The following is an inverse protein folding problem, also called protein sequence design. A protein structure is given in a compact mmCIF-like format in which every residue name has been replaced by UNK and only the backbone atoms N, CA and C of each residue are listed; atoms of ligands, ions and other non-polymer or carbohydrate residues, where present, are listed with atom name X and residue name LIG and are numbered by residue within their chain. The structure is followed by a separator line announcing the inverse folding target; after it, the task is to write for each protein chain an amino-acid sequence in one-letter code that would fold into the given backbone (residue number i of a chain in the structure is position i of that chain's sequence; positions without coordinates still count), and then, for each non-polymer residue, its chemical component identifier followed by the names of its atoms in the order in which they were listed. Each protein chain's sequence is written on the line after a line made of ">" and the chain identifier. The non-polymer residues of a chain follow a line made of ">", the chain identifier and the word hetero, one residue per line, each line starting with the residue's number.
data_IF_352497519288
#
_entry.id   IF_352497519288
#
_cell.length_a   1.000
_cell.length_b   1.000
_cell.length_c   1.000
_cell.angle_alpha   90.00
_cell.angle_beta   90.00
_cell.angle_gamma   90.00
#
_symmetry.space_group_name_H-M   'P 1'
#
loop_
_entity.id
_entity.type
_entity.pdbx_description
1 polymer ?
#
# COMPACT_ATOMS: atom_id res chain seq x y z
N UNK A 1 16.66 -3.65 -4.73
CA UNK A 1 15.59 -5.00 -4.46
C UNK A 1 15.12 -4.04 -3.21
N UNK A 2 13.83 -4.19 -3.05
CA UNK A 2 13.35 -3.28 -1.65
C UNK A 2 11.96 -4.56 -1.50
N UNK A 3 11.77 -5.08 -0.28
CA UNK A 3 10.77 -5.14 0.51
C UNK A 3 9.51 -4.02 1.08
N UNK A 4 8.49 -3.50 0.14
CA UNK A 4 7.30 -2.83 0.10
C UNK A 4 6.46 -3.23 0.72
N UNK A 5 5.71 -3.02 1.86
CA UNK A 5 4.39 -3.03 2.83
C UNK A 5 3.54 -2.21 2.24
N UNK A 6 2.43 -2.91 1.36
CA UNK A 6 1.01 -1.62 1.23
C UNK A 6 -0.02 -2.20 2.21
N UNK A 7 -0.56 -0.58 2.55
CA UNK A 7 -1.50 -1.27 3.65
C UNK A 7 -2.80 -0.16 3.20
N UNK A 8 -4.21 -1.03 3.09
CA UNK A 8 -5.13 -0.20 2.76
C UNK A 8 -6.32 -0.44 4.06
N UNK A 9 -5.83 1.08 4.95
CA UNK A 9 -6.41 0.70 6.15
C UNK A 9 -7.95 1.25 6.35
N UNK A 10 -8.99 0.35 6.86
CA UNK A 10 -10.30 0.40 6.85
C UNK A 10 -10.66 -0.17 8.55
N UNK A 11 -11.99 0.34 8.58
CA UNK A 11 -12.92 0.50 10.14
C UNK A 11 -13.05 -0.62 10.26
N UNK A 12 -13.07 -1.31 9.31
CA UNK A 12 -13.77 -3.22 9.82
C UNK A 12 -12.63 -4.31 9.72
N UNK A 13 -12.26 -3.81 8.72
CA UNK A 13 -11.02 -4.72 7.86
C UNK A 13 -9.67 -3.90 7.19
N UNK A 14 -8.55 -4.21 7.56
CA UNK A 14 -7.73 -3.85 6.87
C UNK A 14 -6.58 -4.51 6.23
N UNK A 15 -6.45 -3.83 5.36
CA UNK A 15 -5.79 -5.14 4.23
C UNK A 15 -3.92 -4.47 4.31
N UNK A 16 -2.91 -5.89 3.95
CA UNK A 16 -1.80 -5.52 3.97
C UNK A 16 -1.42 -6.53 2.34
N UNK A 17 -0.07 -6.33 2.43
CA UNK A 17 0.38 -6.75 0.77
C UNK A 17 1.62 -6.36 1.16
N UNK A 18 2.72 -7.45 1.25
CA UNK A 18 3.87 -7.71 0.98
C UNK A 18 4.35 -7.87 -0.78
N UNK A 19 5.40 -6.99 -1.34
CA UNK A 19 5.82 -7.36 -2.29
C UNK A 19 7.66 -6.58 -2.66
N UNK A 20 8.37 -7.73 -3.04
CA UNK A 20 9.37 -7.88 -3.49
C UNK A 20 9.72 -6.56 -4.59
N UNK A 21 10.47 -5.84 -4.89
CA UNK A 21 10.65 -5.18 -5.93
C UNK A 21 12.31 -4.96 -6.90
N UNK A 22 12.64 -5.80 -7.41
CA UNK A 22 13.84 -5.83 -7.90
C UNK A 22 13.77 -5.42 -9.33
N UNK A 23 14.20 -3.86 -9.44
CA UNK A 23 14.11 -3.19 -11.04
C UNK A 23 12.80 -2.97 -10.94
N UNK A 24 11.87 -3.67 -12.63
CA UNK A 24 10.51 -3.70 -13.07
C UNK A 24 10.10 -4.96 -12.60
N UNK A 25 10.60 -5.99 -11.80
CA UNK A 25 10.07 -7.29 -11.75
C UNK A 25 9.67 -7.16 -10.44
N UNK A 26 8.69 -7.29 -10.24
CA UNK A 26 7.93 -7.76 -8.76
C UNK A 26 7.48 -9.19 -8.42
N UNK A 27 7.52 -9.34 -7.46
CA UNK A 27 7.07 -10.78 -6.93
C UNK A 27 6.15 -10.72 -5.46
N UNK A 28 5.30 -11.57 -5.01
CA UNK A 28 4.39 -11.73 -4.31
C UNK A 28 5.20 -12.19 -2.86
N UNK A 29 5.16 -11.72 -2.35
CA UNK A 29 5.70 -12.16 -0.69
C UNK A 29 3.86 -12.77 0.04
N UNK A 30 3.64 -11.92 0.71
CA UNK A 30 2.99 -12.36 1.53
C UNK A 30 1.67 -11.19 1.29
N UNK A 31 0.19 -11.26 1.88
CA UNK A 31 -0.88 -10.31 1.60
C UNK A 31 -1.69 -11.21 3.12
N UNK A 32 -2.70 -10.48 3.58
CA UNK A 32 -3.51 -10.51 4.29
C UNK A 32 -4.49 -9.51 4.67
N UNK A 33 -5.44 -9.82 5.54
CA UNK A 33 -6.48 -8.90 5.88
C UNK A 33 -6.78 -8.92 7.47
N UNK A 34 -6.58 -7.93 8.42
CA UNK A 34 -6.91 -7.71 9.97
C UNK A 34 -8.15 -7.62 10.09
N UNK A 35 -8.85 -8.34 10.21
CA UNK A 35 -10.39 -8.01 10.59
C UNK A 35 -10.67 -7.69 12.17
N UNK A 36 -11.21 -6.88 12.41
CA UNK A 36 -11.06 -5.84 13.16
C UNK A 36 -12.11 -6.45 14.03
N UNK A 37 -13.57 -7.14 13.89
CA UNK A 37 -14.66 -7.52 14.27
C UNK A 37 -15.63 -6.80 15.10
N UNK A 38 -16.15 -7.24 16.16
CA UNK A 38 -17.37 -6.54 16.76
C UNK A 38 -16.66 -5.46 17.97
N UNK A 39 -15.60 -5.74 18.26
CA UNK A 39 -15.02 -5.19 19.29
C UNK A 39 -15.14 -3.32 19.21
N UNK A 40 -14.65 -2.65 20.70
CA UNK A 40 -15.26 -1.29 21.07
C UNK A 40 -13.75 -0.64 20.10
N UNK A 41 -14.58 0.77 19.60
CA UNK A 41 -13.46 1.19 18.47
C UNK A 41 -11.67 1.26 19.01
N UNK A 42 -11.86 2.08 20.00
CA UNK A 42 -10.06 1.61 20.69
C UNK A 42 -9.26 0.60 20.82
N UNK A 43 -10.54 -0.45 21.01
CA UNK A 43 -9.49 -2.07 20.65
C UNK A 43 -9.30 -2.14 19.15
N UNK A 44 -10.09 -1.84 18.24
CA UNK A 44 -9.89 -1.96 16.99
C UNK A 44 -8.46 -1.28 16.53
N UNK A 45 -8.19 -0.27 17.01
CA UNK A 45 -7.30 1.14 17.21
C UNK A 45 -5.79 -0.30 17.23
N UNK A 46 -5.99 -0.28 18.31
CA UNK A 46 -4.97 -1.15 19.10
C UNK A 46 -4.93 -2.42 18.35
N UNK A 47 -5.68 -3.21 18.02
CA UNK A 47 -6.06 -4.32 16.83
C UNK A 47 -4.77 -4.21 15.65
N UNK A 48 -5.39 -3.17 15.02
CA UNK A 48 -4.69 -2.65 13.82
C UNK A 48 -2.94 -2.43 14.53
N UNK A 49 -2.50 -1.16 15.10
CA UNK A 49 -1.20 -1.23 15.66
C UNK A 49 -0.59 -2.35 15.67
N UNK A 50 -0.77 -3.38 16.52
CA UNK A 50 0.00 -4.51 16.76
C UNK A 50 -0.40 -5.65 15.96
N UNK A 51 -1.16 -6.00 15.17
CA UNK A 51 -1.02 -6.74 14.23
C UNK A 51 -0.10 -6.22 12.47
N UNK A 52 -0.20 -4.96 12.92
CA UNK A 52 0.97 -4.84 11.65
C UNK A 52 2.21 -4.92 11.97
N UNK A 53 2.43 -4.28 13.27
CA UNK A 53 3.70 -4.19 14.12
C UNK A 53 4.25 -5.86 13.82
N UNK A 54 3.28 -6.97 13.92
CA UNK A 54 3.95 -8.22 13.61
C UNK A 54 4.03 -8.86 11.90
N UNK A 55 3.60 -7.80 11.37
CA UNK A 55 3.91 -7.76 9.78
C UNK A 55 5.19 -7.84 9.56
N UNK A 56 5.35 -6.29 10.00
CA UNK A 56 6.71 -5.47 9.92
C UNK A 56 7.60 -6.22 10.29
N UNK A 57 7.53 -6.90 11.80
CA UNK A 57 8.67 -7.99 12.11
C UNK A 57 9.10 -8.96 11.58
N UNK A 58 7.80 -9.46 10.73
CA UNK A 58 8.05 -11.07 10.42
C UNK A 58 8.82 -10.76 9.19
N UNK A 59 7.86 -9.50 7.69
CA UNK A 59 8.91 -9.49 6.78
C UNK A 59 9.79 -8.06 6.65
N UNK A 60 10.25 -7.55 7.30
CA UNK A 60 11.11 -6.74 7.81
C UNK A 60 11.04 -5.53 6.32
N UNK A 61 10.08 -4.71 5.99
CA UNK A 61 10.09 -4.18 4.78
C UNK A 61 11.18 -2.85 4.91
N UNK A 62 11.45 -2.49 3.83
CA UNK A 62 12.31 -1.38 3.80
C UNK A 62 11.42 0.41 3.51
N UNK A 63 10.32 -0.48 2.86
CA UNK A 63 9.25 1.04 2.41
C UNK A 63 7.92 0.47 2.77
N UNK A 64 7.11 1.52 2.95
CA UNK A 64 5.56 1.29 3.40
C UNK A 64 4.99 2.04 2.41
N UNK A 65 3.82 2.20 1.79
CA UNK A 65 2.73 2.77 0.98
C UNK A 65 1.18 2.37 2.18
N UNK A 66 0.59 3.53 2.02
CA UNK A 66 -0.78 3.46 2.71
C UNK A 66 -1.71 4.38 1.50
N UNK A 67 -3.10 3.95 1.57
CA UNK A 67 -3.90 4.64 0.74
C UNK A 67 -4.16 6.13 1.52
N UNK A 68 -4.36 7.31 0.86
CA UNK A 68 -5.09 8.71 1.22
C UNK A 68 -6.69 8.70 1.51
N UNK A 69 -6.77 8.95 2.75
CA UNK A 69 -8.27 8.74 2.51
C UNK A 69 -8.74 10.27 2.44
N UNK A 70 -10.04 9.76 1.47
CA UNK A 70 -10.68 10.65 1.37
C UNK A 70 -12.21 10.88 2.09
N UNK A 71 -12.79 12.67 2.05
CA UNK A 71 -14.12 12.75 2.79
C UNK A 71 -15.18 12.05 2.15
N UNK A 72 -15.87 10.92 2.62
CA UNK A 72 -16.90 10.11 2.35
C UNK A 72 -18.21 10.88 2.69
N UNK A 73 -19.49 10.50 2.20
CA UNK A 73 -20.64 11.07 2.59
C UNK A 73 -20.99 10.98 4.45
N UNK A 74 -20.35 10.52 5.04
CA UNK A 74 -20.55 10.26 6.78
C UNK A 74 -19.35 10.61 7.53
N UNK A 75 -19.36 11.80 8.15
CA UNK A 75 -18.37 12.63 8.86
C UNK A 75 -18.02 11.43 9.39
N UNK A 76 -18.64 10.97 10.39
CA UNK A 76 -18.41 9.27 11.57
C UNK A 76 -18.04 8.65 10.71
N UNK A 77 -18.50 7.82 9.72
CA UNK A 77 -16.72 6.94 9.07
C UNK A 77 -15.91 7.64 8.61
N UNK A 78 -15.84 8.67 8.12
CA UNK A 78 -14.41 9.60 7.93
C UNK A 78 -13.56 9.78 8.91
N UNK A 79 -14.27 10.00 10.19
CA UNK A 79 -13.59 9.84 11.44
C UNK A 79 -12.86 8.87 11.60
N UNK A 80 -13.56 7.79 11.78
CA UNK A 80 -12.90 6.22 12.17
C UNK A 80 -12.06 5.91 11.43
N UNK A 81 -12.48 6.05 9.69
CA UNK A 81 -11.56 5.38 8.42
C UNK A 81 -9.70 6.16 8.94
N UNK A 82 -10.03 7.50 9.73
CA UNK A 82 -9.01 8.92 9.60
C UNK A 82 -8.26 7.72 10.99
N UNK A 83 -8.88 7.45 11.68
CA UNK A 83 -8.29 6.76 12.88
C UNK A 83 -7.39 5.93 12.98
N UNK A 84 -8.21 4.92 12.09
CA UNK A 84 -7.50 3.30 11.78
C UNK A 84 -6.47 3.58 10.74
N UNK A 85 -6.59 4.97 10.06
CA UNK A 85 -5.55 4.81 9.12
C UNK A 85 -4.41 5.43 10.01
N UNK A 86 -4.60 6.41 11.01
CA UNK A 86 -3.61 6.76 11.84
C UNK A 86 -2.60 5.97 12.68
N UNK A 87 -3.33 4.78 13.56
CA UNK A 87 -3.03 3.80 13.64
C UNK A 87 -1.97 2.88 12.89
N UNK A 88 -2.46 2.81 12.30
CA UNK A 88 -1.59 2.24 10.44
C UNK A 88 -0.37 2.84 10.24
N UNK A 89 -0.26 4.05 10.05
CA UNK A 89 0.64 4.34 10.32
C UNK A 89 1.80 4.78 11.43
N UNK A 90 0.93 5.00 12.74
CA UNK A 90 1.99 4.72 13.92
C UNK A 90 2.89 3.45 14.15
N UNK A 91 1.97 2.04 13.45
CA UNK A 91 3.14 0.78 13.41
C UNK A 91 3.79 1.08 12.42
N UNK A 92 3.67 1.48 11.20
CA UNK A 92 5.31 1.91 10.54
C UNK A 92 6.34 2.62 11.05
N UNK A 93 5.92 4.02 11.67
CA UNK A 93 6.61 4.92 12.18
C UNK A 93 7.16 4.52 13.74
N UNK A 94 6.68 3.91 14.22
CA UNK A 94 7.16 2.58 15.64
C UNK A 94 8.73 2.22 15.36
N UNK A 95 8.29 1.45 13.98
CA UNK A 95 9.77 0.51 13.13
C UNK A 95 10.77 1.39 12.54
N UNK A 96 10.23 2.57 12.70
CA UNK A 96 11.26 3.57 11.53
C UNK A 96 10.83 3.32 10.33
N UNK A 97 9.96 2.89 9.70
CA UNK A 97 9.56 2.88 8.20
C UNK A 97 8.56 4.26 7.55
N UNK A 98 9.66 4.73 6.52
CA UNK A 98 9.07 5.48 6.11
C UNK A 98 7.44 5.29 5.50
N UNK A 99 6.34 6.35 5.56
CA UNK A 99 5.25 6.45 4.68
C UNK A 99 5.09 6.83 3.71
N UNK A 100 4.97 6.30 2.55
CA UNK A 100 4.20 6.94 0.96
C UNK A 100 2.55 7.27 1.15
N UNK A 101 2.47 8.31 1.06
CA UNK A 101 0.93 8.22 0.52
C UNK A 101 0.19 8.53 -1.03
N UNK A 102 -1.07 7.57 -0.97
CA UNK A 102 -1.38 7.63 -2.60
C UNK A 102 -2.67 7.61 -2.64
N UNK A 103 -3.30 8.23 -3.52
CA UNK A 103 -4.55 8.64 -3.34
C UNK A 103 -5.16 7.35 -4.67
N UNK A 104 -6.72 6.84 -4.63
CA UNK A 104 -6.90 6.00 -4.98
C UNK A 104 -6.84 5.79 -7.00
N UNK A 105 -7.20 7.03 -7.59
CA UNK A 105 -6.93 7.08 -8.63
C UNK A 105 -5.33 7.03 -9.17
N UNK A 106 -4.17 7.62 -7.94
CA UNK A 106 -3.28 7.53 -8.42
C UNK A 106 -2.46 6.04 -8.54
N UNK A 107 -3.42 5.03 -7.61
CA UNK A 107 -3.50 3.40 -7.32
C UNK A 107 -3.71 3.04 -8.44
N UNK A 108 -4.97 3.43 -9.25
CA UNK A 108 -5.64 2.78 -10.42
C UNK A 108 -4.96 2.90 -11.57
N UNK A 109 -4.33 4.27 -11.56
CA UNK A 109 -3.78 4.78 -12.90
C UNK A 109 -2.71 4.16 -13.09
N UNK A 110 -1.38 4.03 -11.96
CA UNK A 110 -0.49 3.38 -11.93
C UNK A 110 -0.44 1.65 -12.58
N UNK A 111 -1.82 0.98 -11.99
CA UNK A 111 -1.59 -0.93 -12.63
C UNK A 111 -2.50 -0.66 -13.71
N UNK A 112 -3.10 0.42 -14.06
CA UNK A 112 -4.22 0.07 -15.35
C UNK A 112 -3.74 1.19 -16.43
N UNK A 113 -3.59 2.12 -16.30
CA UNK A 113 -2.92 3.34 -16.81
C UNK A 113 -4.13 4.04 -17.05
N UNK A 114 -5.55 3.49 -16.61
CA UNK A 114 -6.39 4.83 -16.44
C UNK A 114 -6.57 4.98 -14.75
N UNK A 115 -6.94 6.42 -14.25
CA UNK A 115 -7.34 7.05 -12.90
C UNK A 115 -8.68 6.65 -12.09
N UNK A 116 -9.37 6.09 -13.58
CA UNK A 116 -10.66 5.73 -13.39
C UNK A 116 -11.46 3.87 -13.59
N UNK A 117 -10.53 3.29 -13.98
CA UNK A 117 -10.73 1.90 -13.48
C UNK A 117 -11.13 0.97 -12.52
N UNK A 118 -12.27 0.68 -12.94
CA UNK A 118 -13.35 -0.19 -12.15
C UNK A 118 -12.48 -1.26 -11.37
N UNK A 119 -13.03 -1.66 -10.14
CA UNK A 119 -12.17 -2.61 -8.99
C UNK A 119 -12.09 -3.96 -9.27
N UNK A 120 -12.66 -4.42 -10.17
CA UNK A 120 -11.97 -5.85 -11.24
C UNK A 120 -10.99 -5.88 -11.72
N UNK A 121 -11.33 -5.03 -12.50
CA UNK A 121 -9.69 -4.58 -13.27
C UNK A 121 -8.78 -4.36 -12.65
N UNK A 122 -8.62 -3.75 -11.40
CA UNK A 122 -7.52 -3.56 -10.41
C UNK A 122 -6.61 -4.90 -9.39
N UNK A 123 -7.93 -5.17 -9.14
CA UNK A 123 -7.63 -6.98 -8.98
C UNK A 123 -6.89 -7.91 -10.06
N UNK A 124 -7.65 -7.87 -10.75
CA UNK A 124 -7.42 -8.30 -12.10
C UNK A 124 -5.79 -8.03 -12.34
N UNK A 125 -5.62 -7.11 -12.26
CA UNK A 125 -4.40 -6.47 -13.18
C UNK A 125 -3.05 -6.81 -11.65
N UNK A 126 -3.53 -6.73 -9.95
CA UNK A 126 -2.63 -7.22 -9.24
C UNK A 126 -2.22 -8.86 -9.03
N UNK A 127 -2.67 -9.73 -9.71
CA UNK A 127 -2.77 -11.17 -10.10
C UNK A 127 -2.01 -11.10 -10.97
N UNK A 128 -2.08 -10.68 -11.92
CA UNK A 128 -1.09 -10.54 -13.50
C UNK A 128 -0.08 -10.10 -13.24
N UNK A 129 0.08 -8.73 -12.13
CA UNK A 129 1.68 -8.41 -11.97
C UNK A 129 2.56 -9.35 -11.18
N UNK A 130 1.68 -9.84 -9.97
CA UNK A 130 2.33 -10.53 -9.18
C UNK A 130 2.74 -11.93 -9.39
N UNK A 131 1.83 -12.78 -10.74
CA UNK A 131 1.50 -13.89 -10.61
C UNK A 131 0.99 -14.74 -10.08
N UNK A 132 -0.11 -14.16 -9.79
CA UNK A 132 -1.13 -14.60 -8.51
C UNK A 132 -1.97 -15.78 -8.90
N UNK A 133 -1.72 -16.98 -8.63
CA UNK A 133 -2.85 -18.09 -9.23
C UNK A 133 -4.15 -18.26 -7.95
N UNK A 134 -5.46 -18.46 -8.23
CA UNK A 134 -6.07 -18.16 -7.13
C UNK A 134 -7.49 -17.14 -6.99
N UNK A 135 -7.47 -17.43 -5.54
CA UNK A 135 -9.01 -16.44 -4.85
C UNK A 135 -7.75 -15.36 -4.15
N UNK A 136 -8.01 -14.36 -4.32
CA UNK A 136 -7.44 -12.97 -3.57
C UNK A 136 -8.36 -12.51 -2.64
N UNK A 137 -8.21 -12.06 -1.46
CA UNK A 137 -9.25 -11.42 -0.53
C UNK A 137 -9.13 -9.91 -1.41
N UNK A 138 -10.09 -9.12 -1.18
CA UNK A 138 -10.45 -7.82 -1.74
C UNK A 138 -9.82 -6.70 -0.88
N UNK A 139 -9.36 -6.31 0.38
CA UNK A 139 -8.59 -5.67 1.15
C UNK A 139 -7.14 -5.87 0.76
N UNK A 140 -6.70 -7.58 1.27
CA UNK A 140 -5.36 -7.56 0.82
C UNK A 140 -5.08 -7.39 -0.99
N UNK A 141 -5.39 -7.42 -1.86
CA UNK A 141 -5.37 -7.03 -3.04
C UNK A 141 -4.98 -5.26 -3.19
N UNK A 142 -5.97 -4.82 -2.49
CA UNK A 142 -6.52 -3.11 -2.20
C UNK A 142 -5.20 -2.52 -2.08
N UNK A 143 -4.32 -3.41 -0.89
CA UNK A 143 -2.97 -3.27 -0.35
C UNK A 143 -2.02 -3.55 -1.42
N UNK A 144 -2.01 -4.87 -1.96
CA UNK A 144 -0.79 -5.06 -2.67
C UNK A 144 -1.05 -3.99 -4.16
N UNK A 145 -2.03 -3.76 -4.65
CA UNK A 145 -2.36 -2.46 -5.24
C UNK A 145 -1.39 -1.11 -5.00
N UNK A 146 -1.42 -0.63 -3.53
CA UNK A 146 -0.99 0.21 -3.01
C UNK A 146 0.72 0.18 -3.21
N UNK A 147 0.67 -1.40 -2.75
CA UNK A 147 2.70 -1.34 -2.68
C UNK A 147 2.96 -1.77 -4.03
N UNK A 148 2.19 -1.79 -5.01
CA UNK A 148 2.21 -2.08 -6.78
C UNK A 148 2.86 -0.52 -7.46
N UNK A 149 1.86 0.19 -6.68
CA UNK A 149 1.86 2.18 -7.07
C UNK A 149 3.20 2.43 -6.76
N UNK A 150 3.48 1.94 -5.55
CA UNK A 150 4.40 2.74 -5.08
C UNK A 150 5.90 2.23 -5.37
N UNK A 151 6.03 1.05 -6.16
CA UNK A 151 7.35 0.78 -6.60
C UNK A 151 7.42 1.29 -7.98
N UNK A 152 6.27 0.93 -8.82
CA UNK A 152 6.02 2.04 -9.99
C UNK A 152 6.27 3.17 -9.57
N UNK A 153 5.95 4.20 -9.05
CA UNK A 153 6.64 5.50 -8.45
C UNK A 153 7.98 5.95 -8.26
N UNK A 154 8.51 4.73 -7.45
CA UNK A 154 9.60 4.67 -7.05
C UNK A 154 11.18 4.78 -8.21
N UNK A 155 10.39 3.88 -8.89
CA UNK A 155 11.06 3.45 -10.46
C UNK A 155 11.31 4.69 -11.44
N UNK A 156 10.48 5.70 -11.35
CA UNK A 156 9.82 6.05 -12.32
C UNK A 156 10.47 7.68 -11.86
N UNK A 157 11.03 7.78 -10.99
CA UNK A 157 11.86 8.60 -10.45
C UNK A 157 13.24 8.40 -10.04
N UNK A 158 13.55 7.16 -10.14
CA UNK A 158 14.79 6.84 -10.22
C UNK A 158 15.43 6.95 -11.32
N UNK A 159 14.33 6.90 -12.71
CA UNK A 159 14.91 7.04 -13.61
C UNK A 159 14.85 8.60 -14.75
N UNK A 160 14.22 9.27 -13.70
CA UNK A 160 13.93 10.98 -14.09
C UNK A 160 15.29 11.34 -13.15
N UNK A 161 15.71 11.33 -12.20
CA UNK A 161 16.88 11.62 -11.48
C UNK A 161 18.38 11.05 -12.28
N UNK A 162 18.52 10.00 -12.70
CA UNK A 162 19.53 9.84 -13.67
C UNK A 162 19.49 10.43 -14.95
N UNK A 163 18.19 10.12 -15.98
CA UNK A 163 18.49 11.11 -16.92
C UNK A 163 18.83 12.58 -16.48
N UNK A 164 18.18 13.64 -15.86
CA UNK A 164 18.82 14.85 -14.74
C UNK A 164 20.22 14.75 -14.96
N UNK A 165 21.25 13.96 -14.05
CA UNK A 165 22.07 13.79 -13.49
C UNK A 165 23.54 13.55 -15.19
N UNK A 166 22.64 12.66 -16.00
CA UNK A 166 23.36 12.39 -17.69
C UNK A 166 23.02 13.69 -18.48
N UNK A 167 22.41 14.85 -18.21
CA UNK A 167 22.28 16.20 -18.79
C UNK A 167 23.11 17.07 -18.46
N UNK A 168 23.22 16.87 -16.56
CA UNK A 168 23.97 18.17 -16.21
C UNK A 168 25.88 17.88 -16.65
N UNK A 169 26.05 16.73 -16.78
CA UNK A 169 27.51 15.70 -16.77
C UNK A 169 27.60 15.77 -18.47
N UNK A 170 26.90 16.69 -19.30
CA UNK A 170 27.21 16.82 -20.94
C UNK A 170 27.92 18.56 -20.74
N UNK A 171 27.86 19.50 -20.10
CA UNK A 171 28.12 20.46 -19.95
C UNK A 171 29.40 21.19 -19.30
N UNK A 172 29.55 20.15 -19.07
CA UNK A 172 31.37 20.62 -18.70
C UNK A 172 32.30 20.24 -19.33
#
# INVERSE_FOLDING_TARGET
>A
MALILGIDPGSRFTGYGVINAVGNRLEYVSSGCIRLGSVEHSERLKLIFRELCGVIETWAPQETAIEEVFLGKSVSSALKLGQARGSAMVACLHHDLPVSEYSARKVKQALTGSGGAGKEQVQHMVKVLLGISGTLQEDAGDALAIAICHANTRESLARVSSARAFRKGRFQ
#
